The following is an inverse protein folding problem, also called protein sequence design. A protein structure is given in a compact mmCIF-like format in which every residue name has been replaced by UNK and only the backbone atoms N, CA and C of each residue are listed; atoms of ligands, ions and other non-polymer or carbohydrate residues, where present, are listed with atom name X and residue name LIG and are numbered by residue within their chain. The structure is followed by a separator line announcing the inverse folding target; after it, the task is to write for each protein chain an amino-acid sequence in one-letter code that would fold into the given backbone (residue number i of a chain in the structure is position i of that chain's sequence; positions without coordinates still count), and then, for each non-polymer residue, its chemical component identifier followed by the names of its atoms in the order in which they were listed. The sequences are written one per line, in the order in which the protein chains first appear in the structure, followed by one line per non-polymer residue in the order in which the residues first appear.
data_IF_934030411342
#
_entry.id   IF_934030411342
#
_cell.length_a   1.000
_cell.length_b   1.000
_cell.length_c   1.000
_cell.angle_alpha   90.00
_cell.angle_beta   90.00
_cell.angle_gamma   90.00
#
_symmetry.space_group_name_H-M   'P 1'
#
loop_
_entity.id
_entity.type
_entity.pdbx_description
1 polymer ?
#
# COMPACT_ATOMS: atom_id res chain seq x y z
N UNK A 1 18.47 -10.05 -7.53
CA UNK A 1 17.45 -9.91 -6.80
C UNK A 1 16.65 -8.77 -6.54
N UNK A 2 17.47 -7.30 -6.71
CA UNK A 2 16.91 -5.79 -6.56
C UNK A 2 16.00 -5.28 -7.18
N UNK A 3 16.02 -5.50 -8.84
CA UNK A 3 15.05 -5.25 -9.57
C UNK A 3 13.70 -5.58 -9.03
N UNK A 4 13.14 -7.12 -8.68
CA UNK A 4 11.93 -7.48 -8.61
C UNK A 4 11.64 -6.84 -7.56
N UNK A 5 12.19 -6.69 -6.37
CA UNK A 5 11.77 -5.63 -5.01
C UNK A 5 11.10 -4.43 -5.50
N UNK A 6 12.45 -3.90 -6.20
CA UNK A 6 11.61 -2.65 -6.65
C UNK A 6 10.30 -2.12 -7.35
N UNK A 7 9.95 -3.35 -8.33
CA UNK A 7 8.55 -3.66 -9.40
C UNK A 7 7.67 -4.00 -8.06
N UNK A 8 8.07 -4.73 -6.92
CA UNK A 8 6.80 -5.36 -6.22
C UNK A 8 6.30 -3.69 -4.92
N UNK A 9 7.38 -2.69 -4.48
CA UNK A 9 7.19 -1.40 -4.37
C UNK A 9 6.46 -1.03 -4.82
N UNK A 10 6.78 -0.67 -6.45
CA UNK A 10 6.14 -0.10 -7.10
C UNK A 10 4.37 -0.47 -7.48
N UNK A 11 4.15 -1.64 -7.69
CA UNK A 11 2.90 -2.33 -7.55
C UNK A 11 2.28 -1.89 -6.43
N UNK A 12 2.90 -2.20 -5.10
CA UNK A 12 2.13 -1.66 -3.62
C UNK A 12 1.68 -0.05 -3.75
N UNK A 13 2.70 0.46 -4.32
CA UNK A 13 1.62 2.10 -4.15
C UNK A 13 0.51 1.97 -5.23
N UNK A 14 0.60 1.44 -6.55
CA UNK A 14 -0.84 1.60 -7.44
C UNK A 14 -1.36 0.87 -6.96
N UNK A 15 -1.96 -0.38 -6.16
CA UNK A 15 -2.25 -1.13 -5.39
C UNK A 15 -3.27 -0.25 -4.13
N UNK A 16 -2.74 0.54 -3.48
CA UNK A 16 -2.58 1.30 -2.68
C UNK A 16 -3.51 2.78 -2.77
N UNK A 17 -3.15 3.06 -4.29
CA UNK A 17 -3.55 4.00 -4.24
C UNK A 17 -4.60 4.09 -5.36
N UNK A 18 -5.13 3.37 -6.07
CA UNK A 18 -6.75 2.60 -6.49
C UNK A 18 -7.42 2.47 -5.60
N UNK A 19 -6.97 1.57 -4.17
CA UNK A 19 -7.76 1.46 -2.90
C UNK A 19 -8.12 2.77 -2.44
N UNK A 20 -7.49 3.61 -1.94
CA UNK A 20 -7.61 4.61 -1.03
C UNK A 20 -8.36 5.93 -2.36
N UNK A 21 -8.24 6.15 -3.56
CA UNK A 21 -9.04 6.60 -4.00
C UNK A 21 -10.57 6.41 -4.45
N UNK A 22 -10.81 4.89 -4.32
CA UNK A 22 -12.41 4.50 -4.40
C UNK A 22 -13.01 4.90 -3.31
N UNK A 23 -12.02 4.46 -1.85
CA UNK A 23 -12.75 5.03 -0.46
C UNK A 23 -12.71 6.34 -0.60
N UNK A 24 -12.11 6.96 -1.04
CA UNK A 24 -12.13 8.55 -0.59
C UNK A 24 -13.73 9.13 -1.69
N UNK A 25 -13.09 8.58 -2.66
CA UNK A 25 -14.86 9.24 -3.79
C UNK A 25 -15.48 8.70 -3.48
N UNK A 26 -16.00 7.32 -2.45
CA UNK A 26 -17.04 6.60 -1.59
C UNK A 26 -17.93 7.50 -0.69
N UNK A 27 -16.92 7.65 0.01
CA UNK A 27 -16.58 8.66 1.98
C UNK A 27 -17.09 10.14 1.13
N UNK A 28 -16.86 10.64 -0.04
CA UNK A 28 -17.42 12.02 -0.44
C UNK A 28 -18.87 11.69 -1.31
N UNK A 29 -19.55 10.90 -1.48
CA UNK A 29 -20.63 10.44 -2.02
C UNK A 29 -21.65 10.31 -1.00
N UNK A 30 -21.18 9.40 -0.51
CA UNK A 30 -21.83 8.62 1.06
C UNK A 30 -22.32 9.91 1.89
N UNK A 31 -23.46 9.57 2.36
CA UNK A 31 -24.26 10.85 3.31
C UNK A 31 -24.81 9.90 4.56
N UNK A 32 -24.62 10.05 5.83
CA UNK A 32 -25.55 9.10 6.62
C UNK A 32 -25.49 9.71 8.11
N UNK A 33 -26.48 9.76 8.58
CA UNK A 33 -26.62 10.34 9.60
C UNK A 33 -26.86 11.67 9.67
N UNK A 34 -25.89 12.77 9.97
CA UNK A 34 -26.30 14.16 10.47
C UNK A 34 -26.71 15.30 9.91
N UNK A 35 -28.59 15.02 9.93
CA UNK A 35 -29.12 16.11 9.99
C UNK A 35 -29.52 16.72 10.88
N UNK A 36 -29.52 18.19 11.34
CA UNK A 36 -29.75 18.98 11.98
C UNK A 36 -31.05 19.71 11.13
N UNK A 37 -31.76 19.36 11.41
CA UNK A 37 -33.72 20.03 11.09
C UNK A 37 -34.02 19.29 10.44
N UNK A 38 -34.06 17.64 9.60
CA UNK A 38 -34.49 17.21 8.43
C UNK A 38 -33.99 18.02 6.83
N UNK A 39 -32.72 18.26 7.21
CA UNK A 39 -31.73 18.63 5.93
C UNK A 39 -30.71 17.96 5.17
N UNK A 40 -30.23 17.79 4.14
CA UNK A 40 -29.48 16.71 3.50
C UNK A 40 -28.13 16.27 4.93
N UNK A 41 -28.21 14.75 4.89
CA UNK A 41 -27.33 14.09 5.55
C UNK A 41 -25.76 14.90 5.22
N UNK A 42 -25.01 14.60 6.11
CA UNK A 42 -23.30 15.11 5.92
C UNK A 42 -22.63 14.26 5.35
N UNK A 43 -21.87 14.37 4.81
CA UNK A 43 -20.99 13.12 3.90
C UNK A 43 -20.02 12.73 4.82
N UNK A 44 -19.74 11.28 4.68
CA UNK A 44 -18.66 10.51 5.70
C UNK A 44 -18.02 10.69 5.88
N UNK A 45 -16.74 11.64 4.85
CA UNK A 45 -15.72 12.44 4.67
C UNK A 45 -15.61 13.26 5.67
N UNK A 46 -16.94 14.13 5.94
CA UNK A 46 -16.53 15.00 7.00
C UNK A 46 -16.18 14.75 8.86
N UNK A 47 -16.51 13.40 9.00
CA UNK A 47 -16.39 12.73 10.09
C UNK A 47 -14.91 12.75 10.47
N UNK A 48 -14.57 13.06 11.89
CA UNK A 48 -12.66 13.15 11.93
C UNK A 48 -12.72 11.82 12.34
N UNK A 49 -13.80 10.75 12.70
CA UNK A 49 -12.92 9.37 12.58
C UNK A 49 -13.17 9.06 11.22
N UNK A 50 -13.20 8.89 10.40
CA UNK A 50 -13.33 8.79 8.93
C UNK A 50 -11.82 9.34 8.44
N UNK A 51 -11.91 10.50 8.46
CA UNK A 51 -10.61 11.42 8.26
C UNK A 51 -9.10 10.78 8.63
N UNK A 52 -9.04 10.60 9.81
CA UNK A 52 -8.31 9.72 10.95
C UNK A 52 -7.69 8.59 10.44
N UNK A 53 -8.69 7.88 9.65
CA UNK A 53 -8.32 6.57 8.86
C UNK A 53 -7.83 6.78 7.41
N UNK A 54 -8.72 7.45 6.90
CA UNK A 54 -8.52 7.80 5.62
C UNK A 54 -7.29 8.60 5.25
N UNK A 55 -6.72 9.63 5.94
CA UNK A 55 -5.91 10.55 5.14
C UNK A 55 -4.24 10.01 5.43
N UNK A 56 -4.07 9.47 6.54
CA UNK A 56 -2.62 8.69 6.80
C UNK A 56 -2.49 7.55 5.31
N UNK A 57 -3.66 7.05 5.13
CA UNK A 57 -3.41 6.24 4.27
C UNK A 57 -3.21 6.74 2.96
N UNK A 58 -3.71 7.70 2.61
CA UNK A 58 -3.32 8.85 1.34
C UNK A 58 -1.89 9.50 1.40
N UNK A 59 -1.45 9.65 2.49
CA UNK A 59 0.17 10.10 2.76
C UNK A 59 0.46 9.06 2.80
N UNK A 60 0.74 7.58 2.58
CA UNK A 60 1.03 6.28 2.72
C UNK A 60 1.59 6.40 1.11
N UNK A 61 0.08 6.36 0.08
CA UNK A 61 0.16 6.08 -0.77
C UNK A 61 1.16 7.03 -1.41
N UNK A 62 1.67 7.89 -1.27
CA UNK A 62 2.54 8.73 -2.11
C UNK A 62 3.39 8.76 -1.34
N UNK A 63 3.90 8.44 -0.17
CA UNK A 63 4.91 8.35 0.48
C UNK A 63 5.77 7.19 -0.21
N UNK A 64 4.78 5.72 -0.33
CA UNK A 64 5.23 4.53 -1.44
C UNK A 64 5.74 4.94 -2.67
N UNK A 65 5.26 5.84 -2.98
CA UNK A 65 4.95 6.22 -4.79
C UNK A 65 6.74 6.78 -4.42
N UNK A 66 6.83 8.13 -3.87
CA UNK A 66 8.28 8.72 -4.09
C UNK A 66 9.64 7.09 -3.54
N UNK A 67 9.18 6.48 -2.53
CA UNK A 67 10.36 5.94 -2.02
C UNK A 67 10.47 4.52 -3.27
N UNK A 68 9.32 4.40 -4.19
CA UNK A 68 9.26 3.62 -5.84
C UNK A 68 10.10 4.03 -6.76
N UNK A 69 10.32 5.19 -6.67
CA UNK A 69 11.19 6.24 -7.69
C UNK A 69 12.76 5.98 -7.07
N UNK A 70 12.74 6.32 -5.69
CA UNK A 70 13.83 6.42 -5.21
C UNK A 70 14.40 4.86 -5.47
N UNK A 71 13.93 3.69 -5.38
CA UNK A 71 14.15 2.61 -5.34
C UNK A 71 14.80 2.36 -6.91
N UNK A 72 13.57 3.04 -8.04
CA UNK A 72 14.60 2.48 -9.12
C UNK A 72 15.86 3.64 -9.46
N UNK A 73 15.68 4.76 -9.16
CA UNK A 73 17.64 5.25 -9.40
C UNK A 73 18.60 4.63 -8.41
N UNK A 74 18.31 4.21 -7.33
CA UNK A 74 19.10 2.79 -6.43
C UNK A 74 19.55 1.67 -7.12
N UNK A 75 18.67 1.22 -8.00
CA UNK A 75 18.73 0.22 -8.77
C UNK A 75 19.73 0.72 -9.96
N UNK A 76 19.33 1.67 -10.51
CA UNK A 76 20.30 2.30 -11.61
C UNK A 76 21.86 2.80 -11.19
N UNK A 77 22.02 2.85 -10.10
CA UNK A 77 23.39 3.32 -9.59
C UNK A 77 24.00 1.90 -9.06
N UNK A 78 23.47 1.29 -8.66
CA UNK A 78 23.79 -0.08 -8.11
C UNK A 78 24.47 -0.79 -9.34
N UNK A 79 23.51 -0.68 -10.42
CA UNK A 79 23.66 -1.29 -11.60
C UNK A 79 25.00 -0.99 -12.10
N UNK A 80 25.40 0.58 -12.14
CA UNK A 80 26.55 1.27 -13.05
C UNK A 80 27.72 1.05 -11.95
N UNK A 81 27.60 0.68 -10.67
CA UNK A 81 28.69 0.40 -10.10
C UNK A 81 29.38 -1.47 -9.53
N UNK A 82 27.98 -1.78 -10.45
CA UNK A 82 28.94 -3.06 -10.78
C UNK A 82 29.19 -3.44 -11.97
N UNK A 83 28.79 -2.61 -13.09
CA UNK A 83 29.52 -2.62 -14.02
C UNK A 83 31.06 -1.87 -14.42
N UNK A 84 31.52 -1.34 -13.03
CA UNK A 84 32.54 -0.62 -13.01
C UNK A 84 33.36 -1.65 -11.79
N UNK A 85 33.05 -2.97 -11.46
CA UNK A 85 33.11 -3.64 -10.42
C UNK A 85 33.75 -3.51 -8.55
N UNK A 86 32.65 -2.44 -8.47
CA UNK A 86 32.30 -2.28 -7.55
C UNK A 86 31.04 -2.58 -6.61
N UNK A 87 31.28 -3.18 -5.24
CA UNK A 87 30.70 -4.59 -5.00
C UNK A 87 30.02 -3.75 -3.60
N UNK A 88 30.83 -2.24 -2.94
CA UNK A 88 30.45 -1.89 -1.42
C UNK A 88 29.31 -1.68 -1.15
N UNK A 89 28.68 -1.48 -2.50
CA UNK A 89 26.80 -0.44 -2.06
C UNK A 89 26.03 -2.25 -2.39
N UNK A 90 26.27 -3.11 -2.35
CA UNK A 90 25.43 -4.26 -2.68
C UNK A 90 24.87 -4.75 -1.83
N UNK A 91 25.63 -5.18 -0.61
CA UNK A 91 24.84 -5.34 0.79
C UNK A 91 23.68 -4.54 1.59
N UNK A 92 24.07 -3.30 1.15
CA UNK A 92 23.09 -2.01 1.53
C UNK A 92 21.90 -1.82 0.60
N UNK A 93 22.11 -1.78 -0.44
CA UNK A 93 21.08 -2.32 -1.43
C UNK A 93 20.05 -3.44 -1.33
N UNK A 94 21.06 -4.56 -1.15
CA UNK A 94 19.90 -5.67 -0.65
C UNK A 94 18.72 -5.54 0.39
N UNK A 95 19.93 -5.50 1.42
CA UNK A 95 19.20 -5.00 2.84
C UNK A 95 17.79 -4.12 2.60
N UNK A 96 18.17 -2.87 2.27
CA UNK A 96 17.34 -1.80 1.88
C UNK A 96 15.85 -2.33 0.99
N UNK A 97 16.03 -2.93 0.29
CA UNK A 97 14.96 -3.67 -1.15
C UNK A 97 14.16 -4.32 -0.23
N UNK A 98 14.98 -5.58 0.66
CA UNK A 98 14.63 -6.52 1.42
C UNK A 98 13.44 -5.99 2.47
N UNK A 99 14.24 -5.05 3.06
CA UNK A 99 13.01 -4.06 4.37
C UNK A 99 11.68 -3.38 3.44
N UNK A 100 12.36 -2.65 2.61
CA UNK A 100 11.00 -1.73 1.97
C UNK A 100 10.32 -2.49 1.24
N UNK A 101 10.70 -3.77 0.57
CA UNK A 101 9.25 -4.70 0.09
C UNK A 101 8.73 -5.52 1.06
N UNK A 102 9.35 -5.58 2.39
CA UNK A 102 8.27 -6.51 3.95
C UNK A 102 7.48 -4.89 4.01
N UNK A 103 7.68 -4.07 4.02
CA UNK A 103 7.05 -2.85 4.94
C UNK A 103 5.93 -2.26 3.76
N UNK A 104 6.62 -2.23 2.54
CA UNK A 104 5.52 -1.87 1.65
C UNK A 104 4.12 -2.46 1.77
N UNK A 105 4.60 -3.67 1.22
CA UNK A 105 3.46 -4.96 1.17
C UNK A 105 2.74 -5.14 2.11
N UNK A 106 3.33 -5.47 4.10
CA UNK A 106 2.17 -5.55 4.74
C UNK A 106 1.50 -4.00 4.68
N UNK A 107 1.83 -2.96 5.43
CA UNK A 107 1.15 -2.05 5.06
C UNK A 107 0.00 -1.66 3.87
N UNK A 108 0.68 -1.97 2.67
CA UNK A 108 -0.50 -1.71 1.66
C UNK A 108 -1.75 -2.67 2.03
N UNK A 109 -1.17 -4.17 2.15
CA UNK A 109 -2.35 -4.95 2.58
C UNK A 109 -3.43 -4.59 3.51
N UNK A 110 -2.95 -4.21 4.41
CA UNK A 110 -3.79 -3.32 5.73
C UNK A 110 -4.21 -2.24 5.32
N UNK A 111 -4.06 -1.28 4.43
CA UNK A 111 -4.09 -0.25 3.93
C UNK A 111 -5.68 -0.26 3.17
N UNK A 112 -5.66 -1.44 2.81
CA UNK A 112 -6.69 -2.11 1.13
C UNK A 112 -7.85 -2.94 2.15
N UNK A 113 -7.55 -3.44 3.24
CA UNK A 113 -8.63 -4.03 4.31
C UNK A 113 -9.12 -2.74 5.03
N UNK A 114 -8.42 -1.92 5.23
CA UNK A 114 -8.92 -0.43 6.02
C UNK A 114 -10.34 0.41 5.06
N UNK A 115 -9.66 0.45 3.50
CA UNK A 115 -10.14 0.91 2.77
C UNK A 115 -11.87 0.36 2.53
N UNK A 116 -11.50 -0.78 2.32
CA UNK A 116 -12.98 -1.77 2.42
C UNK A 116 -13.76 -1.34 3.61
N UNK A 117 -13.36 -1.77 4.58
CA UNK A 117 -13.79 -1.31 6.53
C UNK A 117 -14.13 0.41 5.57
N UNK A 118 -13.87 1.38 5.35
CA UNK A 118 -14.84 2.65 5.53
C UNK A 118 -15.40 2.97 4.50
N UNK A 119 -15.44 2.05 3.93
CA UNK A 119 -16.84 1.75 2.61
C UNK A 119 -18.34 1.44 3.03
N UNK A 120 -18.07 0.61 4.32
CA UNK A 120 -19.72 -0.07 5.28
C UNK A 120 -19.16 -1.45 4.38
N UNK A 121 -21.16 -1.27 4.59
CA UNK A 121 -21.56 -2.81 3.86
C UNK A 121 -20.95 -2.88 2.62
N UNK A 122 -21.22 -1.65 1.89
CA UNK A 122 -20.94 -1.71 0.37
C UNK A 122 -19.78 -1.94 0.11
N UNK A 123 -18.50 -2.05 1.19
CA UNK A 123 -17.35 -2.86 0.60
C UNK A 123 -16.73 -3.98 0.60
N UNK A 124 -17.99 -4.44 1.02
CA UNK A 124 -18.14 -6.12 1.08
C UNK A 124 -18.81 -6.72 0.11
N UNK A 125 -18.93 -6.19 -1.22
CA UNK A 125 -19.59 -6.68 -2.81
C UNK A 125 -18.42 -6.19 -3.39
N UNK A 126 -18.43 -7.45 -4.43
CA UNK A 126 -17.24 -7.68 -5.64
C UNK A 126 -17.17 -6.09 -6.00
N UNK A 127 -18.63 -5.81 -6.65
CA UNK A 127 -18.84 -4.96 -7.33
C UNK A 127 -17.80 -3.11 -6.57
N UNK A 128 -17.42 -3.10 -5.51
CA UNK A 128 -16.72 -2.22 -4.98
C UNK A 128 -15.31 -2.06 -5.32
N UNK A 129 -14.88 -3.31 -6.28
CA UNK A 129 -13.40 -3.40 -6.71
C UNK A 129 -11.88 -3.59 -5.59
N UNK A 130 -12.40 -3.58 -4.12
CA UNK A 130 -11.67 -3.51 -2.98
C UNK A 130 -10.77 -5.35 -3.03
N UNK A 131 -11.84 -6.24 -2.83
CA UNK A 131 -12.05 -7.60 -3.59
C UNK A 131 -10.25 -8.08 -4.02
N UNK A 132 -11.03 -7.61 -5.48
CA UNK A 132 -10.40 -7.92 -6.38
C UNK A 132 -8.45 -7.84 -6.15
N UNK A 133 -8.30 -6.21 -5.73
CA UNK A 133 -7.47 -5.64 -4.89
C UNK A 133 -6.45 -6.50 -4.13
N UNK A 134 -7.02 -6.76 -3.14
CA UNK A 134 -6.99 -7.16 -1.58
C UNK A 134 -6.21 -8.59 -2.48
N UNK A 135 -7.20 -9.64 -2.76
CA UNK A 135 -6.84 -11.28 -3.69
C UNK A 135 -5.89 -11.09 -4.60
N UNK A 136 -5.70 -10.28 -5.40
CA UNK A 136 -4.31 -9.55 -6.59
C UNK A 136 -3.47 -9.73 -5.50
N UNK A 137 -2.88 -8.61 -4.83
CA UNK A 137 -2.06 -8.25 -3.60
C UNK A 137 -1.43 -9.30 -2.38
N UNK A 138 -2.46 -10.01 -2.18
CA UNK A 138 -2.53 -10.86 -1.33
C UNK A 138 -1.06 -12.54 -1.86
N UNK A 139 -1.69 -11.96 -3.08
CA UNK A 139 -0.41 -13.03 -3.58
C UNK A 139 1.30 -12.18 -3.65
N UNK A 140 1.12 -11.07 -3.80
CA UNK A 140 2.41 -10.41 -3.64
C UNK A 140 3.10 -10.37 -2.47
N UNK A 141 2.39 -10.17 -1.28
CA UNK A 141 2.96 -10.70 0.08
C UNK A 141 3.63 -11.53 0.27
N UNK A 142 3.11 -12.95 -0.31
CA UNK A 142 4.05 -14.19 -0.36
C UNK A 142 4.63 -14.61 -1.21
N UNK A 143 4.31 -13.88 -2.51
CA UNK A 143 5.45 -14.43 -3.25
C UNK A 143 7.05 -13.60 -3.00
N UNK A 144 8.07 -13.85 -3.11
CA UNK A 144 9.05 -13.88 -2.96
C UNK A 144 9.99 -13.08 -1.32
N UNK A 145 9.09 -13.79 -0.50
CA UNK A 145 9.76 -13.58 1.03
C UNK A 145 8.64 -14.05 1.71
N UNK A 146 8.55 -14.96 2.81
CA UNK A 146 7.39 -15.25 3.71
C UNK A 146 7.22 -14.37 4.64
N UNK A 147 6.11 -13.95 4.89
CA UNK A 147 5.81 -13.02 6.18
C UNK A 147 4.10 -13.22 6.35
N UNK A 148 4.10 -14.05 7.31
CA UNK A 148 2.81 -14.15 8.15
C UNK A 148 2.81 -13.75 8.88
N UNK A 149 1.67 -12.70 8.84
CA UNK A 149 1.22 -12.02 10.01
C UNK A 149 0.56 -12.99 11.66
N UNK A 150 1.21 -13.14 12.37
CA UNK A 150 1.49 -13.64 13.86
C UNK A 150 2.41 -14.38 14.17
N UNK A 151 3.23 -13.89 14.37
CA UNK A 151 4.27 -15.24 15.92
C UNK A 151 5.28 -15.72 15.43
N UNK A 152 5.40 -16.28 14.02
CA UNK A 152 6.48 -17.18 13.99
C UNK A 152 6.69 -16.67 12.10
N UNK A 153 7.94 -16.77 12.19
CA UNK A 153 8.89 -16.80 11.33
C UNK A 153 9.67 -15.30 10.55
N UNK A 154 11.05 -15.45 10.57
CA UNK A 154 11.72 -14.11 10.63
C UNK A 154 12.17 -14.47 8.66
N UNK A 155 12.15 -13.24 8.29
CA UNK A 155 13.28 -13.68 6.72
C UNK A 155 13.76 -14.98 6.61
N UNK A 156 13.08 -15.16 5.30
CA UNK A 156 13.80 -16.24 4.31
C UNK A 156 14.09 -15.68 3.14
N UNK A 157 14.95 -15.63 2.26
CA UNK A 157 15.58 -14.95 1.17
C UNK A 157 16.00 -14.05 1.55
N UNK A 158 17.33 -13.39 2.06
CA UNK A 158 18.02 -13.00 2.05
C UNK A 158 18.96 -13.70 0.17
#
# INVERSE_FOLDING_TARGET
MVFVRQTIVADASTALSQAVCIATRYSAVRRQFGSENGGVETQVIDYKTQQSRLFPLLASAYAFRFVGEWLKWLYTDVTQKLQANDFSTLPEAHACTAGLKSLTTSATADAIEECRKLCGGHGYLSNSGHENALIGFGNLTTKKGFWLKGNRIWALFC
#
